data_IF_271854731383
#
_entry.id   IF_271854731383
#
_cell.length_a   1.000
_cell.length_b   1.000
_cell.length_c   1.000
_cell.angle_alpha   90.00
_cell.angle_beta   90.00
_cell.angle_gamma   90.00
#
_symmetry.space_group_name_H-M   'P 1'
#
loop_
_entity.id
_entity.type
_entity.pdbx_description
1 polymer ?
#
# COMPACT_ATOMS: atom_id res chain seq x y z
N UNK A 1 -31.38 -20.47 -33.26
CA UNK A 1 -30.87 -19.41 -31.71
C UNK A 1 -30.15 -19.16 -32.49
N UNK A 2 -29.86 -17.61 -31.40
CA UNK A 2 -28.95 -16.51 -32.16
C UNK A 2 -27.97 -16.48 -30.51
N UNK A 3 -26.42 -16.93 -31.35
CA UNK A 3 -25.60 -16.79 -29.94
C UNK A 3 -25.54 -15.09 -30.09
N UNK A 4 -26.26 -14.61 -28.93
CA UNK A 4 -26.12 -13.92 -28.38
C UNK A 4 -24.82 -13.58 -27.33
N UNK A 5 -23.76 -12.91 -28.00
CA UNK A 5 -22.68 -12.72 -27.67
C UNK A 5 -22.58 -12.62 -26.27
N UNK A 6 -22.21 -13.23 -25.16
CA UNK A 6 -22.00 -12.92 -23.59
C UNK A 6 -21.05 -11.49 -24.07
N UNK A 7 -21.89 -10.19 -23.69
CA UNK A 7 -21.04 -9.31 -23.49
C UNK A 7 -20.86 -9.42 -21.28
N UNK A 8 -19.83 -9.63 -21.16
CA UNK A 8 -19.32 -9.93 -19.99
C UNK A 8 -19.54 -8.20 -19.55
N UNK A 9 -20.22 -8.47 -18.35
CA UNK A 9 -20.47 -6.89 -17.68
C UNK A 9 -19.02 -5.79 -17.53
N UNK A 10 -19.07 -5.12 -17.67
CA UNK A 10 -17.42 -4.83 -17.43
C UNK A 10 -17.89 -4.44 -15.91
N UNK A 11 -16.52 -4.97 -14.95
CA UNK A 11 -16.42 -5.24 -13.75
C UNK A 11 -16.64 -3.80 -12.82
N UNK A 12 -15.86 -3.09 -13.36
CA UNK A 12 -15.94 -1.50 -12.82
C UNK A 12 -16.11 -0.88 -13.81
N UNK A 13 -17.17 0.19 -14.07
CA UNK A 13 -17.34 1.25 -14.91
C UNK A 13 -15.92 2.48 -14.71
N UNK A 14 -15.80 3.41 -15.47
CA UNK A 14 -14.98 4.56 -15.52
C UNK A 14 -16.12 5.54 -14.40
N UNK A 15 -17.16 5.92 -14.81
CA UNK A 15 -17.63 6.70 -13.62
C UNK A 15 -17.80 6.49 -12.69
N UNK A 16 -18.32 5.01 -11.92
CA UNK A 16 -18.19 4.57 -10.74
C UNK A 16 -16.69 4.51 -10.12
N UNK A 17 -15.50 4.12 -11.08
CA UNK A 17 -14.32 4.17 -10.16
C UNK A 17 -14.03 5.67 -10.29
N UNK A 18 -14.52 6.70 -10.97
CA UNK A 18 -14.18 8.23 -10.72
C UNK A 18 -14.81 8.38 -9.93
N UNK A 19 -16.11 8.04 -9.17
CA UNK A 19 -16.88 8.88 -7.85
C UNK A 19 -16.23 8.18 -6.73
N UNK A 20 -15.57 6.94 -6.66
CA UNK A 20 -15.42 5.97 -5.58
C UNK A 20 -13.58 6.75 -5.37
N UNK A 21 -13.04 7.23 -6.58
CA UNK A 21 -11.63 7.68 -5.81
C UNK A 21 -11.67 9.27 -5.54
N UNK A 22 -12.86 9.90 -5.78
CA UNK A 22 -13.32 11.21 -4.75
C UNK A 22 -13.58 11.24 -3.58
N UNK A 23 -14.26 10.14 -3.60
CA UNK A 23 -14.70 9.54 -2.01
C UNK A 23 -13.85 9.50 -1.32
N UNK A 24 -12.65 8.66 -1.89
CA UNK A 24 -11.82 8.01 -0.98
C UNK A 24 -10.69 9.25 -1.19
N UNK A 25 -10.86 10.09 -1.91
CA UNK A 25 -9.12 10.98 -1.94
C UNK A 25 -8.40 10.70 -2.15
N UNK A 26 -8.45 9.60 -3.72
CA UNK A 26 -7.32 8.76 -4.31
C UNK A 26 -7.11 9.51 -5.43
N UNK A 27 -6.35 9.90 -5.52
CA UNK A 27 -5.59 10.72 -6.88
C UNK A 27 -5.11 9.56 -8.09
N UNK A 28 -5.33 9.70 -9.10
CA UNK A 28 -4.97 8.21 -10.14
C UNK A 28 -3.54 8.34 -10.55
N UNK A 29 -2.68 8.96 -9.76
CA UNK A 29 -1.05 8.55 -9.47
C UNK A 29 -1.77 7.22 -8.40
N UNK A 30 -2.14 8.13 -7.28
CA UNK A 30 -1.84 6.91 -6.13
C UNK A 30 -2.43 5.44 -6.79
N UNK A 31 -3.86 5.56 -7.61
CA UNK A 31 -4.47 4.48 -8.00
C UNK A 31 -3.08 3.89 -8.84
N UNK A 32 -2.57 4.58 -10.02
CA UNK A 32 -1.65 4.01 -10.75
C UNK A 32 -0.44 3.05 -10.12
N UNK A 33 0.17 3.96 -8.93
CA UNK A 33 0.84 3.51 -7.64
C UNK A 33 0.68 1.88 -7.57
N UNK A 34 -0.80 2.03 -6.96
CA UNK A 34 -1.59 0.79 -6.29
C UNK A 34 -1.53 -0.32 -7.22
N UNK A 35 -2.03 -0.40 -8.55
CA UNK A 35 -2.83 -0.64 -9.02
C UNK A 35 -1.01 -1.51 -10.40
N UNK A 36 -0.32 -1.16 -9.81
CA UNK A 36 1.14 -1.75 -10.16
C UNK A 36 1.55 -0.70 -11.97
N UNK A 37 0.15 0.01 -12.29
CA UNK A 37 0.13 0.61 -13.63
C UNK A 37 0.37 2.04 -14.10
N UNK A 38 1.05 2.36 -15.56
CA UNK A 38 1.90 3.51 -15.75
C UNK A 38 0.61 4.52 -15.79
N UNK A 39 0.92 5.63 -14.79
CA UNK A 39 0.31 6.86 -14.88
C UNK A 39 -0.23 7.24 -16.02
N UNK A 40 0.09 7.60 -17.31
CA UNK A 40 -0.17 7.50 -18.66
C UNK A 40 -1.37 6.79 -19.21
N UNK A 41 -1.34 5.77 -18.83
CA UNK A 41 -2.46 4.39 -19.15
C UNK A 41 -3.50 5.23 -18.12
N UNK A 42 -3.66 5.06 -16.99
CA UNK A 42 -4.77 5.22 -15.91
C UNK A 42 -5.21 6.78 -16.61
N UNK A 43 -4.40 8.15 -16.68
CA UNK A 43 -5.31 9.37 -17.73
C UNK A 43 -5.51 8.51 -18.89
N UNK A 44 -5.37 8.14 -20.23
CA UNK A 44 -5.92 7.20 -21.01
C UNK A 44 -7.59 6.36 -20.90
N UNK A 45 -7.48 6.11 -19.78
CA UNK A 45 -8.88 5.06 -19.72
C UNK A 45 -10.02 6.37 -19.22
N UNK A 46 -9.46 7.21 -18.33
CA UNK A 46 -10.57 8.48 -18.13
C UNK A 46 -10.82 9.03 -19.35
N UNK A 47 -9.76 9.47 -20.16
CA UNK A 47 -9.94 10.37 -21.60
C UNK A 47 -10.81 9.54 -22.71
N UNK A 48 -10.77 8.32 -22.69
CA UNK A 48 -11.51 7.26 -23.31
C UNK A 48 -12.72 6.90 -23.13
N UNK A 49 -12.97 6.80 -21.85
CA UNK A 49 -13.80 6.20 -20.69
C UNK A 49 -14.54 5.08 -21.08
N UNK A 50 -12.77 4.29 -21.40
CA UNK A 50 -12.64 2.42 -21.39
C UNK A 50 -11.76 2.32 -20.63
N UNK A 51 -11.94 1.33 -19.45
CA UNK A 51 -11.09 0.47 -19.19
C UNK A 51 -10.86 -0.78 -19.62
N UNK A 52 -9.51 -1.05 -19.92
CA UNK A 52 -9.48 -2.67 -20.03
C UNK A 52 -9.89 -3.77 -19.07
N UNK A 53 -10.14 -5.27 -20.20
CA UNK A 53 -10.55 -6.06 -18.64
C UNK A 53 -9.40 -6.40 -17.57
N UNK A 54 -8.52 -6.09 -18.20
CA UNK A 54 -7.30 -6.15 -16.93
C UNK A 54 -6.84 -5.17 -15.99
N UNK A 55 -7.38 -3.81 -16.47
CA UNK A 55 -7.68 -2.56 -15.24
C UNK A 55 -8.73 -2.78 -15.13
N UNK A 56 -9.60 -3.38 -15.43
CA UNK A 56 -10.90 -3.52 -14.66
C UNK A 56 -10.72 -4.42 -13.32
N UNK A 57 -10.46 -5.53 -13.88
CA UNK A 57 -9.70 -6.84 -12.40
C UNK A 57 -9.28 -6.13 -11.36
N UNK A 58 -8.26 -5.80 -11.66
CA UNK A 58 -6.91 -5.06 -10.78
C UNK A 58 -7.64 -3.87 -9.32
N UNK A 59 -8.10 -2.69 -10.56
CA UNK A 59 -9.18 -1.61 -9.75
C UNK A 59 -10.13 -2.30 -9.16
N UNK A 60 -10.85 -3.77 -9.31
CA UNK A 60 -11.80 -4.06 -8.84
C UNK A 60 -11.53 -4.90 -7.44
N UNK A 61 -10.09 -5.21 -7.20
CA UNK A 61 -9.39 -5.62 -5.96
C UNK A 61 -9.38 -4.86 -5.37
N UNK A 62 -8.72 -3.70 -5.88
CA UNK A 62 -8.33 -2.35 -5.52
C UNK A 62 -9.24 -1.78 -4.43
N UNK A 63 -10.43 -1.69 -5.15
CA UNK A 63 -11.58 -1.17 -4.42
C UNK A 63 -12.35 -1.68 -3.38
N UNK A 64 -11.96 -3.36 -3.55
CA UNK A 64 -12.34 -4.27 -2.63
C UNK A 64 -11.31 -4.39 -1.38
N UNK A 65 -10.28 -3.45 -1.05
CA UNK A 65 -9.55 -3.70 -0.23
C UNK A 65 -8.84 -4.81 -0.66
N UNK A 66 -8.49 -5.67 -1.49
CA UNK A 66 -7.94 -6.61 -1.78
C UNK A 66 -6.19 -6.26 -2.50
N UNK A 67 -5.65 -7.17 -1.61
CA UNK A 67 -4.26 -6.16 -1.71
C UNK A 67 -3.72 -6.05 -2.91
N UNK A 68 -3.49 -4.47 -3.58
CA UNK A 68 -3.07 -4.30 -4.28
C UNK A 68 -1.85 -4.61 -5.36
N UNK A 69 -2.10 -5.51 -6.26
CA UNK A 69 -0.88 -6.30 -6.61
C UNK A 69 0.46 -5.72 -7.16
N UNK A 70 -0.06 -4.29 -7.53
CA UNK A 70 1.43 -3.48 -7.76
C UNK A 70 2.01 -2.71 -6.77
N UNK A 71 2.22 -3.39 -5.56
CA UNK A 71 3.66 -3.02 -4.62
C UNK A 71 2.58 -2.61 -3.47
N UNK A 72 3.35 -2.85 -2.39
CA UNK A 72 2.67 -2.59 -0.62
C UNK A 72 2.29 -1.08 -1.15
N UNK A 73 1.16 -0.51 -0.28
CA UNK A 73 0.78 0.42 0.67
C UNK A 73 2.01 1.41 0.54
N UNK A 74 1.59 2.55 -0.15
CA UNK A 74 2.79 3.94 0.46
C UNK A 74 2.60 3.78 1.92
N UNK A 75 3.09 2.83 2.84
CA UNK A 75 3.71 3.17 3.82
C UNK A 75 4.85 4.05 3.35
N UNK A 76 4.96 5.51 4.13
CA UNK A 76 5.77 6.56 3.95
C UNK A 76 6.97 5.31 4.37
N UNK A 77 7.73 4.49 3.87
CA UNK A 77 8.73 4.32 4.43
C UNK A 77 10.03 5.26 4.54
N UNK A 78 10.53 5.78 5.45
CA UNK A 78 11.50 6.81 5.33
C UNK A 78 12.72 6.12 5.93
N UNK A 79 14.11 5.84 5.04
CA UNK A 79 14.74 5.26 5.03
C UNK A 79 16.04 5.99 6.23
N UNK A 80 16.30 5.41 7.46
CA UNK A 80 17.24 5.81 7.91
C UNK A 80 18.19 4.91 7.67
N UNK A 81 19.74 5.37 7.46
CA UNK A 81 20.64 4.36 7.67
C UNK A 81 21.94 4.87 8.76
N UNK A 82 21.54 3.73 10.09
CA UNK A 82 22.75 4.18 10.77
C UNK A 82 24.02 3.10 11.03
N UNK A 83 25.21 3.69 11.25
CA UNK A 83 26.26 2.51 11.64
C UNK A 83 26.03 1.54 12.81
N UNK A 84 26.37 0.42 12.96
CA UNK A 84 26.02 -0.57 14.07
C UNK A 84 27.44 -0.55 14.54
N UNK A 85 27.62 -1.04 15.51
CA UNK A 85 28.70 -1.89 16.23
C UNK A 85 28.30 -3.50 16.08
N UNK A 86 29.06 -4.11 15.13
CA UNK A 86 29.17 -5.87 14.98
C UNK A 86 28.59 -6.49 16.43
N UNK A 87 29.02 -6.19 17.50
CA UNK A 87 28.14 -6.28 18.77
C UNK A 87 26.71 -6.34 18.76
N UNK A 88 26.40 -4.92 18.69
CA UNK A 88 24.80 -4.71 18.62
C UNK A 88 24.29 -5.49 17.86
N UNK A 89 24.46 -5.07 16.41
CA UNK A 89 24.01 -6.28 15.43
C UNK A 89 23.52 -7.48 15.71
N UNK A 90 24.60 -8.34 16.17
CA UNK A 90 24.57 -10.00 16.84
C UNK A 90 23.24 -9.77 17.86
N UNK A 91 23.67 -9.06 18.79
CA UNK A 91 22.39 -8.94 20.00
C UNK A 91 20.94 -8.55 19.65
N UNK A 92 20.81 -7.55 18.13
CA UNK A 92 19.51 -7.48 17.76
C UNK A 92 19.08 -8.54 17.20
N UNK A 93 19.73 -9.45 16.22
CA UNK A 93 19.98 -10.79 15.33
C UNK A 93 19.47 -11.59 16.25
N UNK A 94 19.90 -11.96 17.29
CA UNK A 94 19.49 -12.83 18.37
C UNK A 94 18.17 -12.79 19.41
N UNK A 95 17.80 -11.54 19.44
CA UNK A 95 17.01 -11.31 19.84
C UNK A 95 15.41 -11.25 18.73
N UNK A 96 15.77 -10.78 17.63
CA UNK A 96 15.14 -11.33 16.90
C UNK A 96 14.59 -12.55 16.20
N UNK A 97 15.25 -13.64 16.30
CA UNK A 97 15.18 -14.23 15.88
C UNK A 97 14.42 -15.66 17.21
N UNK A 98 14.60 -14.99 19.03
CA UNK A 98 14.16 -15.68 19.56
C UNK A 98 12.23 -14.97 19.60
N UNK A 99 12.13 -14.13 19.44
CA UNK A 99 10.55 -13.08 19.04
C UNK A 99 10.29 -13.80 17.43
N UNK A 100 10.93 -14.86 16.59
CA UNK A 100 10.27 -15.28 15.45
C UNK A 100 10.16 -14.08 14.65
N UNK A 101 10.60 -12.76 14.71
CA UNK A 101 10.52 -11.79 14.35
C UNK A 101 11.78 -11.27 12.82
N UNK A 102 11.24 -10.84 11.97
CA UNK A 102 12.53 -10.20 11.09
C UNK A 102 13.09 -9.41 11.69
N UNK A 103 14.64 -8.67 11.31
CA UNK A 103 15.65 -7.31 11.60
C UNK A 103 14.61 -6.55 11.55
N UNK A 104 13.62 -6.11 10.23
CA UNK A 104 12.62 -4.66 10.46
C UNK A 104 11.94 -4.66 10.87
N UNK A 105 10.86 -5.79 11.60
CA UNK A 105 9.75 -5.22 12.64
C UNK A 105 10.75 -5.10 13.91
N UNK A 106 11.65 -6.01 14.15
CA UNK A 106 12.28 -6.10 15.56
C UNK A 106 12.82 -4.43 16.07
N UNK A 107 13.44 -3.67 15.06
CA UNK A 107 13.88 -2.58 15.14
C UNK A 107 12.83 -1.58 15.26
N UNK A 108 11.62 -2.05 14.52
CA UNK A 108 10.75 -0.86 14.40
C UNK A 108 9.94 -0.54 15.55
N UNK A 109 9.93 -2.00 16.70
CA UNK A 109 9.13 -2.17 17.56
C UNK A 109 10.06 -1.99 19.04
N UNK A 110 11.59 -1.72 18.76
CA UNK A 110 12.80 -1.07 19.69
C UNK A 110 12.52 0.32 19.50
N UNK A 111 12.49 0.76 18.39
CA UNK A 111 12.20 2.60 18.16
C UNK A 111 11.04 2.75 19.10
N UNK A 112 9.89 1.94 18.34
CA UNK A 112 8.58 2.42 19.28
C UNK A 112 8.24 2.44 20.92
N UNK A 113 8.64 1.07 21.34
CA UNK A 113 9.14 1.23 22.68
C UNK A 113 10.05 2.33 23.39
N UNK A 114 11.32 2.32 22.56
CA UNK A 114 12.08 3.59 23.04
C UNK A 114 11.72 4.78 23.18
N UNK A 115 10.84 5.29 21.75
CA UNK A 115 10.22 7.23 21.93
C UNK A 115 9.22 6.50 22.93
N UNK A 116 8.12 5.64 22.80
CA UNK A 116 6.97 5.77 24.11
C UNK A 116 7.44 6.18 25.66
N UNK A 117 8.52 5.13 26.24
CA UNK A 117 9.42 5.83 27.16
C UNK A 117 9.86 6.98 27.36
N UNK A 118 9.88 7.59 26.24
CA UNK A 118 10.68 8.98 26.40
C UNK A 118 9.56 9.94 26.26
N UNK A 119 8.39 9.65 26.02
CA UNK A 119 6.79 10.58 25.85
C UNK A 119 6.11 10.38 27.00
N UNK A 120 5.90 9.30 27.29
CA UNK A 120 5.14 9.02 28.75
C UNK A 120 5.90 9.40 30.05
N UNK A 121 7.18 10.47 29.87
CA UNK A 121 7.73 10.99 30.73
C UNK A 121 7.26 12.45 30.97
N UNK A 122 6.43 12.93 29.67
CA UNK A 122 6.72 14.69 29.74
C UNK A 122 5.29 14.76 30.18
N UNK A 123 4.36 13.96 30.47
CA UNK A 123 2.98 14.45 30.66
C UNK A 123 2.44 14.45 32.25
N UNK A 124 3.81 13.80 32.77
CA UNK A 124 3.81 14.07 34.92
C UNK A 124 3.75 15.11 35.09
N UNK A 125 4.37 16.26 34.73
CA UNK A 125 4.94 17.53 35.24
C UNK A 125 3.75 19.00 35.10
N UNK A 126 2.54 19.17 34.87
CA UNK A 126 1.96 20.29 35.03
C UNK A 126 0.92 19.92 36.24
#
# INVERSE_FOLDING_TARGET
MSKVPHMEEPLVDILQLGRWMAENHISRSALASAIGMNRSAIDNYFVRKKLSRHAQILIKRFMEGQEAVGGAPHEISSLITVPLSNRVLNLAMKAAVRQNLTMEEFLSRAVEAAAKNLTDGEDGAQ
#
